data_IF_543006402313
#
_entry.id   IF_543006402313
#
_cell.length_a   1.000
_cell.length_b   1.000
_cell.length_c   1.000
_cell.angle_alpha   90.00
_cell.angle_beta   90.00
_cell.angle_gamma   90.00
#
_symmetry.space_group_name_H-M   'P 1'
#
loop_
_entity.id
_entity.type
_entity.pdbx_description
1 polymer ?
#
# COMPACT_ATOMS: atom_id res chain seq x y z
N UNK A 1 0.77 6.03 -20.02
CA UNK A 1 1.37 6.65 -19.02
C UNK A 1 0.01 6.65 -18.13
N UNK A 2 0.48 6.10 -16.69
CA UNK A 2 -0.79 6.72 -16.13
C UNK A 2 -0.88 7.69 -15.28
N UNK A 3 -1.75 8.96 -15.28
CA UNK A 3 -1.77 10.17 -15.14
C UNK A 3 -1.74 10.21 -13.45
N UNK A 4 -0.94 11.61 -13.17
CA UNK A 4 -0.82 11.81 -11.78
C UNK A 4 -1.87 11.65 -11.16
N UNK A 5 -3.01 11.41 -10.90
CA UNK A 5 -4.25 11.63 -10.07
C UNK A 5 -4.68 9.76 -9.95
N UNK A 6 -4.06 8.56 -11.05
CA UNK A 6 -3.92 7.12 -11.03
C UNK A 6 -3.19 6.47 -9.95
N UNK A 7 -1.82 7.54 -9.86
CA UNK A 7 -0.84 7.38 -8.79
C UNK A 7 -1.01 7.76 -7.25
N UNK A 8 -2.32 8.80 -7.48
CA UNK A 8 -2.37 9.56 -5.83
C UNK A 8 -2.86 8.56 -4.86
N UNK A 9 -2.65 8.41 -3.44
CA UNK A 9 -3.19 7.95 -2.45
C UNK A 9 -5.07 7.77 -2.51
N UNK A 10 -5.54 9.33 -2.79
CA UNK A 10 -7.01 9.73 -3.21
C UNK A 10 -7.51 8.73 -3.77
N UNK A 11 -6.65 8.06 -5.22
CA UNK A 11 -7.21 7.75 -6.46
C UNK A 11 -7.44 5.92 -5.73
N UNK A 12 -6.59 5.70 -5.16
CA UNK A 12 -6.59 4.17 -5.12
C UNK A 12 -7.28 3.87 -3.38
N UNK A 13 -7.56 4.97 -2.74
CA UNK A 13 -8.56 4.75 -1.56
C UNK A 13 -10.08 4.54 -1.82
N UNK A 14 -10.29 5.88 -3.06
CA UNK A 14 -11.48 5.39 -4.16
C UNK A 14 -11.77 4.16 -4.56
N UNK A 15 -10.63 3.72 -5.12
CA UNK A 15 -10.82 2.62 -6.22
C UNK A 15 -10.90 1.33 -4.93
N UNK A 16 -10.04 1.20 -3.90
CA UNK A 16 -10.32 -0.36 -3.49
C UNK A 16 -10.81 -0.27 -2.11
N UNK A 17 -10.99 0.95 -1.46
CA UNK A 17 -11.64 0.97 0.15
C UNK A 17 -13.13 1.68 -0.11
N UNK A 18 -12.77 2.86 -0.57
CA UNK A 18 -14.22 3.96 0.07
C UNK A 18 -14.82 4.82 -1.48
N UNK A 19 -15.16 3.25 -2.76
CA UNK A 19 -16.15 3.83 -3.95
C UNK A 19 -16.83 5.04 -3.56
N UNK A 20 -17.20 5.75 -4.21
CA UNK A 20 -18.37 6.89 -4.36
C UNK A 20 -17.81 8.01 -2.94
N UNK A 21 -16.79 8.42 -2.61
CA UNK A 21 -16.52 9.29 -1.78
C UNK A 21 -17.00 8.94 -0.14
N UNK A 22 -16.94 8.37 0.05
CA UNK A 22 -17.42 7.64 1.69
C UNK A 22 -16.29 8.08 2.89
N UNK A 23 -16.51 8.79 3.82
CA UNK A 23 -15.48 9.52 4.27
C UNK A 23 -14.61 8.19 5.02
N UNK A 24 -13.28 9.09 4.81
CA UNK A 24 -12.30 7.80 5.41
C UNK A 24 -11.26 8.72 6.50
N UNK A 25 -10.47 7.77 7.36
CA UNK A 25 -9.89 8.31 7.96
C UNK A 25 -8.19 7.67 8.38
N UNK A 26 -7.03 8.06 8.24
CA UNK A 26 -5.81 7.74 8.62
C UNK A 26 -5.75 7.62 9.70
N UNK A 27 -5.39 5.72 10.03
CA UNK A 27 -5.45 5.65 11.42
C UNK A 27 -4.03 5.55 11.46
N UNK A 28 -3.05 5.08 10.76
CA UNK A 28 -1.63 5.18 11.26
C UNK A 28 -0.77 5.53 9.65
N UNK A 29 0.33 6.27 9.89
CA UNK A 29 1.35 6.19 8.99
C UNK A 29 2.46 5.86 9.46
N UNK A 30 3.69 5.56 8.74
CA UNK A 30 5.16 5.18 9.41
C UNK A 30 5.48 4.53 7.60
N UNK A 31 6.81 4.15 8.15
CA UNK A 31 7.70 3.43 7.51
C UNK A 31 7.77 1.95 7.60
N UNK A 32 7.69 1.59 6.93
CA UNK A 32 8.36 -0.62 6.86
C UNK A 32 9.89 -0.43 7.37
N UNK A 33 9.93 -1.31 8.31
CA UNK A 33 11.45 -1.94 9.02
C UNK A 33 12.41 -2.11 8.06
N UNK A 34 12.24 -3.28 7.12
CA UNK A 34 12.71 -3.57 6.18
C UNK A 34 13.53 -2.74 5.47
N UNK A 35 12.35 -1.85 4.23
CA UNK A 35 12.93 -0.68 2.98
C UNK A 35 12.91 0.56 3.68
N UNK A 36 12.28 0.82 4.69
CA UNK A 36 12.09 2.18 5.31
C UNK A 36 10.91 2.84 4.31
N UNK A 37 10.12 2.30 3.28
CA UNK A 37 9.37 3.07 2.09
C UNK A 37 7.86 3.46 3.14
N UNK A 38 7.81 4.59 2.59
CA UNK A 38 5.99 4.80 3.76
C UNK A 38 4.61 4.47 3.22
N UNK A 39 4.25 4.09 4.43
CA UNK A 39 2.55 3.45 4.40
C UNK A 39 1.99 3.99 5.04
N UNK A 40 0.59 4.28 4.69
CA UNK A 40 -0.09 4.60 5.70
C UNK A 40 -1.39 3.41 5.94
N UNK A 41 -2.06 3.37 6.85
CA UNK A 41 -3.31 2.30 7.10
C UNK A 41 -4.84 3.44 6.96
N UNK A 42 -5.46 3.19 6.10
CA UNK A 42 -6.93 3.95 5.82
C UNK A 42 -7.96 3.32 6.36
N UNK A 43 -8.76 3.91 6.77
CA UNK A 43 -10.14 2.95 7.40
C UNK A 43 -11.33 3.67 7.08
N UNK A 44 -12.69 3.11 6.49
CA UNK A 44 -13.62 3.88 6.42
C UNK A 44 -14.39 3.16 7.31
N UNK A 45 -15.52 3.48 7.50
CA UNK A 45 -17.03 3.17 7.99
C UNK A 45 -17.97 2.76 7.28
N UNK A 46 -18.64 1.93 7.31
CA UNK A 46 -20.09 1.50 5.80
C UNK A 46 -20.95 1.03 7.19
N UNK A 47 -21.97 2.14 7.87
CA UNK A 47 -22.88 1.18 9.01
C UNK A 47 -21.84 0.75 10.22
N UNK A 48 -22.23 0.09 10.63
CA UNK A 48 -21.66 -0.39 11.87
C UNK A 48 -20.25 -1.23 11.47
N UNK A 49 -20.38 -1.45 10.51
CA UNK A 49 -18.67 -2.21 9.83
C UNK A 49 -17.61 -1.40 9.46
N UNK A 50 -16.52 -1.37 9.80
CA UNK A 50 -15.34 -0.93 10.04
C UNK A 50 -14.83 -2.08 8.56
N UNK A 51 -14.10 -1.09 7.63
CA UNK A 51 -13.01 -1.88 6.86
C UNK A 51 -11.91 -0.79 6.58
N UNK A 52 -10.71 -1.44 6.78
CA UNK A 52 -8.88 -0.86 6.23
C UNK A 52 -8.15 -1.80 5.58
N UNK A 53 -7.42 -0.60 4.66
CA UNK A 53 -6.05 -1.36 4.48
C UNK A 53 -5.29 -0.22 4.10
N UNK A 54 -4.16 -1.04 4.10
CA UNK A 54 -2.64 -0.42 3.93
C UNK A 54 -2.57 -0.04 2.42
N UNK A 55 -1.52 1.12 2.46
CA UNK A 55 -1.64 1.64 0.83
C UNK A 55 0.28 1.90 1.45
N UNK A 56 0.98 1.55 0.06
CA UNK A 56 2.21 1.78 0.44
C UNK A 56 2.72 3.05 -0.49
N UNK A 57 3.86 3.31 -0.63
CA UNK A 57 4.08 4.31 -1.33
C UNK A 57 5.34 3.29 -2.49
N UNK A 58 5.28 3.13 -3.36
CA UNK A 58 6.42 2.40 -4.24
C UNK A 58 7.43 3.11 -4.59
N UNK A 59 8.61 2.99 -5.62
CA UNK A 59 10.00 3.54 -5.58
C UNK A 59 9.41 4.66 -6.89
N UNK A 60 8.59 4.08 -7.56
CA UNK A 60 7.68 5.24 -8.62
C UNK A 60 6.93 6.40 -7.84
N UNK A 61 7.14 6.33 -7.09
CA UNK A 61 5.98 7.21 -6.38
C UNK A 61 4.66 7.13 -6.81
N UNK A 62 4.09 6.03 -6.91
CA UNK A 62 2.89 5.39 -6.81
C UNK A 62 2.33 5.19 -5.13
N UNK A 63 1.14 5.12 -5.54
CA UNK A 63 0.38 4.32 -4.02
C UNK A 63 0.22 2.97 -4.40
N UNK A 64 -0.10 2.09 -3.72
CA UNK A 64 -0.63 0.57 -4.09
C UNK A 64 -1.19 0.02 -2.68
N UNK A 65 -2.06 -0.85 -2.80
CA UNK A 65 -2.46 -1.53 -1.48
C UNK A 65 -2.16 -2.55 -1.45
N UNK A 66 -0.75 -3.06 -1.79
CA UNK A 66 0.15 -4.03 -1.57
C UNK A 66 1.56 -3.35 -1.41
N UNK A 67 2.63 -4.26 -0.76
CA UNK A 67 4.01 -4.12 -0.36
C UNK A 67 4.28 -4.20 -1.68
N UNK A 68 5.42 -3.05 -2.29
CA UNK A 68 6.35 -3.42 -2.60
C UNK A 68 6.89 -4.87 -2.98
N UNK A 69 7.50 -5.06 -3.92
CA UNK A 69 8.58 -6.56 -4.28
C UNK A 69 9.32 -6.45 -2.98
N UNK A 70 9.86 -7.88 -1.93
CA UNK A 70 10.74 -7.39 -1.42
C UNK A 70 11.71 -7.44 -2.29
N UNK A 71 12.79 -6.74 -2.42
CA UNK A 71 13.95 -6.76 -2.74
C UNK A 71 14.65 -8.10 -2.40
N UNK A 72 14.19 -9.08 -3.09
CA UNK A 72 14.86 -10.38 -2.96
C UNK A 72 16.15 -10.00 -2.83
N UNK A 73 17.09 -10.22 -1.68
CA UNK A 73 18.60 -10.47 -1.58
C UNK A 73 18.47 -11.58 -2.64
N UNK A 74 19.62 -11.26 -3.96
CA UNK A 74 19.90 -12.16 -4.56
C UNK A 74 20.56 -13.89 -3.86
N UNK A 75 19.44 -14.36 -3.04
CA UNK A 75 20.00 -15.99 -2.21
C UNK A 75 20.37 -16.35 -3.32
N UNK A 76 21.66 -16.56 -3.80
CA UNK A 76 22.63 -17.46 -4.60
C UNK A 76 22.26 -18.92 -3.80
N UNK A 77 21.03 -19.71 -4.52
CA UNK A 77 21.13 -20.99 -4.20
C UNK A 77 21.92 -22.20 -4.35
N UNK A 78 23.47 -21.67 -3.94
CA UNK A 78 24.12 -22.69 -3.64
C UNK A 78 22.97 -24.28 -3.29
N UNK A 79 22.71 -24.75 -4.23
CA UNK A 79 22.17 -25.99 -4.19
C UNK A 79 23.19 -26.76 -3.51
N UNK A 80 22.81 -27.26 -2.00
CA UNK A 80 23.86 -27.86 -0.99
C UNK A 80 23.42 -29.64 -2.30
N UNK A 81 24.57 -29.99 -2.70
CA UNK A 81 24.50 -31.56 -3.21
C UNK A 81 24.85 -31.99 -2.42
N UNK A 82 24.21 -33.37 -1.41
CA UNK A 82 25.03 -34.17 -0.75
C UNK A 82 25.03 -35.59 -1.56
#
# INVERSE_FOLDING_TARGET
MKSAYEQSLRYQVEKWLAPGSIPVHVTQFSRTRADRRRFVRVETFHGAASRALFFFRHDDGHWCPYPPAREQRNMCSERLAA
#
